data_IF_809092803309
#
_entry.id   IF_809092803309
#
_cell.length_a   1.000
_cell.length_b   1.000
_cell.length_c   1.000
_cell.angle_alpha   90.00
_cell.angle_beta   90.00
_cell.angle_gamma   90.00
#
_symmetry.space_group_name_H-M   'P 1'
#
loop_
_entity.id
_entity.type
_entity.pdbx_description
1 polymer ?
#
# COMPACT_ATOMS: atom_id res chain seq x y z
N UNK A 1 28.46 8.82 -5.01
CA UNK A 1 28.88 9.24 -6.05
C UNK A 1 27.38 9.17 -6.91
N UNK A 2 26.65 10.19 -7.45
CA UNK A 2 25.33 10.24 -8.27
C UNK A 2 25.03 9.79 -6.87
N UNK A 3 24.45 11.27 -5.91
CA UNK A 3 23.61 11.18 -4.53
C UNK A 3 22.46 10.73 -5.14
N UNK A 4 21.72 10.99 -6.36
CA UNK A 4 20.42 10.47 -6.25
C UNK A 4 20.24 8.81 -6.17
N UNK A 5 21.29 8.19 -6.93
CA UNK A 5 21.12 6.82 -6.67
C UNK A 5 21.39 6.03 -4.96
N UNK A 6 22.35 7.03 -4.36
CA UNK A 6 22.10 6.64 -2.67
C UNK A 6 21.40 6.77 -2.26
N UNK A 7 20.36 8.10 -2.53
CA UNK A 7 18.65 8.50 -2.15
C UNK A 7 17.78 7.01 -2.07
N UNK A 8 17.77 7.07 -3.75
CA UNK A 8 16.70 6.04 -3.72
C UNK A 8 17.60 4.55 -3.46
N UNK A 9 18.30 4.46 -2.79
CA UNK A 9 18.70 3.10 -2.45
C UNK A 9 18.42 3.04 -1.44
N UNK A 10 18.82 4.21 -0.41
CA UNK A 10 18.47 4.04 1.29
C UNK A 10 16.93 4.42 1.31
N UNK A 11 16.24 4.71 0.30
CA UNK A 11 14.64 4.96 0.37
C UNK A 11 13.55 3.99 -0.06
N UNK A 12 14.64 2.96 -0.76
CA UNK A 12 14.92 1.49 -0.61
C UNK A 12 14.74 0.02 0.01
N UNK A 13 15.58 0.52 1.13
CA UNK A 13 16.24 0.01 2.67
C UNK A 13 15.18 0.50 3.68
N UNK A 14 14.31 1.70 3.36
CA UNK A 14 13.07 1.87 4.52
C UNK A 14 12.18 1.02 5.43
N UNK A 15 11.89 0.65 6.24
CA UNK A 15 11.23 -0.01 7.01
C UNK A 15 10.53 0.89 7.43
N UNK A 16 9.01 0.73 7.54
CA UNK A 16 8.01 1.59 8.24
C UNK A 16 7.00 0.51 9.23
N UNK A 17 6.76 1.04 10.52
CA UNK A 17 6.13 0.17 11.27
C UNK A 17 4.52 0.44 11.17
N UNK A 18 3.98 -1.03 11.27
CA UNK A 18 3.02 -1.74 10.92
C UNK A 18 1.45 -0.95 11.18
N UNK A 19 1.83 -0.12 12.40
CA UNK A 19 1.18 0.60 12.53
C UNK A 19 0.62 1.96 11.92
N UNK A 20 1.53 3.29 12.01
CA UNK A 20 1.47 3.79 10.78
C UNK A 20 1.23 3.88 9.40
N UNK A 21 1.78 2.64 8.86
CA UNK A 21 1.44 2.28 7.60
C UNK A 21 -0.47 1.73 7.38
N UNK A 22 -1.16 0.85 8.38
CA UNK A 22 -1.95 0.70 8.81
C UNK A 22 -2.92 2.18 8.75
N UNK A 23 -2.89 2.91 9.63
CA UNK A 23 -3.25 4.54 9.46
C UNK A 23 -2.92 5.33 8.26
N UNK A 24 -2.27 5.53 8.15
CA UNK A 24 -2.29 6.30 6.44
C UNK A 24 -2.87 5.49 4.98
N UNK A 25 -2.75 4.24 5.19
CA UNK A 25 -3.74 3.14 4.71
C UNK A 25 -5.56 3.72 5.46
N UNK A 26 -5.82 3.86 5.99
CA UNK A 26 -7.55 4.17 7.01
C UNK A 26 -7.73 5.47 6.16
N UNK A 27 -6.79 6.27 6.93
CA UNK A 27 -6.89 7.96 6.38
C UNK A 27 -7.09 7.91 4.31
N UNK A 28 -6.04 7.25 3.97
CA UNK A 28 -6.32 7.29 2.17
C UNK A 28 -8.13 6.48 2.22
N UNK A 29 -8.48 5.42 2.87
CA UNK A 29 -9.81 5.23 3.32
C UNK A 29 -11.21 6.16 3.18
N UNK A 30 -10.46 7.14 4.58
CA UNK A 30 -11.52 7.75 4.80
C UNK A 30 -11.52 8.80 3.69
N UNK A 31 -10.33 9.78 2.81
CA UNK A 31 -11.13 10.71 2.27
C UNK A 31 -11.23 10.38 0.65
N UNK A 32 -11.14 8.62 0.50
CA UNK A 32 -11.53 8.33 -0.86
C UNK A 32 -11.97 7.19 -0.71
N UNK A 33 -13.56 6.77 -0.10
CA UNK A 33 -13.89 5.27 -0.14
C UNK A 33 -13.62 4.46 -1.29
N UNK A 34 -13.61 3.66 -1.02
CA UNK A 34 -13.81 2.59 -2.06
C UNK A 34 -14.96 2.32 -3.14
N UNK A 35 -14.75 1.90 -4.13
CA UNK A 35 -16.19 1.77 -4.53
C UNK A 35 -17.04 0.49 -4.56
N UNK A 36 -17.96 0.19 -4.11
CA UNK A 36 -18.85 -1.08 -4.08
C UNK A 36 -18.93 -1.58 -5.32
N UNK A 37 -18.70 -2.90 -5.23
CA UNK A 37 -19.16 -3.44 -6.45
C UNK A 37 -20.27 -4.26 -5.65
N UNK A 38 -21.74 -4.94 -6.37
CA UNK A 38 -22.92 -5.53 -5.69
C UNK A 38 -22.65 -5.06 -4.45
N UNK A 39 -23.28 -4.52 -4.30
CA UNK A 39 -23.17 -3.61 -2.55
C UNK A 39 -22.19 -3.83 -1.55
N UNK A 40 -21.55 -4.73 -1.95
CA UNK A 40 -20.21 -5.11 -1.27
C UNK A 40 -18.81 -4.16 -1.27
N UNK A 41 -18.33 -3.65 -0.28
CA UNK A 41 -17.41 -2.50 0.23
C UNK A 41 -16.44 -3.47 0.53
N UNK A 42 -15.13 -3.00 -0.26
CA UNK A 42 -13.86 -3.45 -0.02
C UNK A 42 -13.47 -3.37 1.76
N UNK A 43 -12.84 -4.25 2.40
CA UNK A 43 -12.55 -3.86 3.45
C UNK A 43 -10.92 -4.24 4.01
N UNK A 44 -9.91 -3.50 4.24
CA UNK A 44 -8.70 -3.48 4.45
C UNK A 44 -8.85 -3.76 5.68
N UNK A 45 -8.18 -5.03 6.54
CA UNK A 45 -8.20 -5.05 7.79
C UNK A 45 -6.65 -4.45 8.86
N UNK A 46 -5.69 -4.96 7.62
CA UNK A 46 -4.33 -5.04 7.80
C UNK A 46 -3.25 -4.60 6.88
N UNK A 47 -2.44 -4.25 7.01
CA UNK A 47 -1.34 -3.73 6.27
C UNK A 47 0.41 -3.83 6.65
N UNK A 48 0.83 -4.73 5.76
CA UNK A 48 2.23 -4.70 6.17
C UNK A 48 4.04 -4.19 5.20
N UNK A 49 4.87 -4.07 5.81
CA UNK A 49 5.67 -4.65 4.76
C UNK A 49 6.44 -5.94 4.85
N UNK A 50 6.55 -6.98 4.00
CA UNK A 50 6.93 -7.94 4.12
C UNK A 50 8.14 -8.47 3.87
N UNK A 51 8.81 -7.03 2.59
CA UNK A 51 9.94 -7.25 1.89
C UNK A 51 10.57 -6.04 1.99
N UNK A 52 11.79 -5.84 1.95
CA UNK A 52 12.45 -4.69 2.05
C UNK A 52 12.93 -4.62 0.30
N UNK A 53 13.17 -3.01 0.11
CA UNK A 53 12.97 -3.01 -1.35
C UNK A 53 12.19 -2.61 -2.02
N UNK A 54 11.34 -2.11 -2.54
CA UNK A 54 10.00 -1.50 -3.30
C UNK A 54 8.58 -2.01 -3.39
N UNK A 55 8.28 -3.02 -2.02
CA UNK A 55 7.23 -4.10 -1.88
C UNK A 55 6.51 -4.03 -0.67
N UNK A 56 4.99 -4.22 -0.99
CA UNK A 56 4.08 -3.99 0.40
C UNK A 56 3.54 -5.20 0.42
N UNK A 57 2.67 -5.03 1.74
CA UNK A 57 1.36 -6.47 1.25
C UNK A 57 0.17 -6.06 1.81
N UNK A 58 -0.76 -5.64 1.45
CA UNK A 58 -2.04 -5.27 2.15
C UNK A 58 -2.91 -6.82 2.43
N UNK A 59 -3.56 -7.17 3.00
CA UNK A 59 -4.38 -8.23 3.57
C UNK A 59 -5.34 -7.58 3.71
N UNK A 60 -6.28 -7.61 2.66
CA UNK A 60 -6.90 -7.16 2.10
C UNK A 60 -8.27 -8.25 2.56
N UNK A 61 -9.44 -8.28 3.49
CA UNK A 61 -10.37 -9.42 3.83
C UNK A 61 -11.28 -9.57 3.27
N UNK A 62 -12.11 -10.79 3.30
CA UNK A 62 -12.94 -11.48 2.47
C UNK A 62 -13.04 -11.67 0.89
N UNK A 63 -12.93 -10.51 0.16
CA UNK A 63 -12.51 -10.79 -1.40
C UNK A 63 -11.24 -10.25 -1.97
N UNK A 64 -10.32 -10.16 -2.40
CA UNK A 64 -9.32 -10.06 -3.40
C UNK A 64 -9.41 -8.97 -4.61
N UNK A 65 -10.71 -9.88 -5.35
CA UNK A 65 -11.49 -9.63 -6.89
C UNK A 65 -11.98 -8.28 -6.64
N UNK A 66 -11.72 -7.44 -5.34
CA UNK A 66 -13.57 -6.38 -5.57
C UNK A 66 -11.73 -4.88 -5.33
N UNK A 67 -10.86 -5.18 -5.50
CA UNK A 67 -9.93 -4.28 -5.58
C UNK A 67 -9.39 -4.11 -7.25
N UNK A 68 -9.99 -2.82 -7.40
CA UNK A 68 -9.60 -2.47 -8.81
C UNK A 68 -8.56 -1.65 -8.85
N UNK A 69 -8.17 -1.91 -9.84
CA UNK A 69 -6.74 -1.56 -10.42
C UNK A 69 -6.63 0.26 -10.02
N UNK A 70 -7.32 1.11 -10.69
CA UNK A 70 -7.66 2.43 -10.09
C UNK A 70 -7.31 3.00 -8.76
N UNK A 71 -8.16 1.49 -7.99
CA UNK A 71 -8.20 2.23 -6.38
C UNK A 71 -6.81 1.38 -5.96
N UNK A 72 -6.20 0.56 -6.79
CA UNK A 72 -4.86 0.07 -6.20
C UNK A 72 -3.98 1.24 -5.94
N UNK A 73 -3.62 1.99 -7.63
CA UNK A 73 -2.85 2.79 -7.93
C UNK A 73 -3.28 4.64 -7.01
N UNK A 74 -4.76 4.40 -6.76
CA UNK A 74 -4.74 5.97 -5.68
C UNK A 74 -3.77 5.10 -4.16
N UNK A 75 -4.09 4.18 -3.65
CA UNK A 75 -3.49 3.56 -2.38
C UNK A 75 -1.97 3.45 -2.49
N UNK A 76 -1.47 3.10 -3.60
CA UNK A 76 -0.20 3.59 -4.33
C UNK A 76 0.64 5.23 -4.01
N UNK A 77 0.00 5.82 -4.72
CA UNK A 77 -0.07 7.34 -4.60
C UNK A 77 -0.04 7.75 -3.16
N UNK A 78 -0.96 7.55 -2.53
CA UNK A 78 -1.20 7.88 -0.94
C UNK A 78 0.12 7.27 0.33
N UNK A 79 0.45 6.26 0.00
CA UNK A 79 1.90 5.73 0.52
C UNK A 79 2.61 6.48 -0.33
N UNK A 80 3.21 7.07 -1.49
CA UNK A 80 4.17 7.58 -2.06
C UNK A 80 4.07 8.88 -1.04
N UNK A 81 2.78 9.69 -1.29
CA UNK A 81 3.15 11.02 -0.77
C UNK A 81 3.15 10.74 1.15
N UNK A 82 2.47 9.70 1.87
CA UNK A 82 3.07 9.61 3.40
C UNK A 82 4.84 9.61 2.82
N UNK A 83 4.95 9.24 2.91
CA UNK A 83 6.37 8.39 3.12
C UNK A 83 7.57 8.44 2.06
N UNK A 84 7.18 9.35 1.08
CA UNK A 84 8.50 10.09 0.24
C UNK A 84 9.22 8.66 -0.57
N UNK A 85 8.74 7.90 -1.35
CA UNK A 85 9.34 6.64 -1.74
C UNK A 85 9.89 7.16 -3.67
N UNK A 86 10.87 8.12 -3.77
CA UNK A 86 10.80 8.62 -4.99
C UNK A 86 12.22 7.89 -5.21
N UNK A 87 12.63 6.97 -6.32
CA UNK A 87 13.19 6.08 -7.12
C UNK A 87 12.41 4.57 -6.71
N UNK A 88 11.94 4.13 -5.49
CA UNK A 88 11.81 3.41 -4.75
C UNK A 88 10.25 2.18 -4.87
N UNK A 89 10.61 1.04 -5.13
CA UNK A 89 9.05 0.22 -5.37
C UNK A 89 7.24 0.03 -4.64
N UNK A 90 6.46 0.27 -5.03
CA UNK A 90 5.36 0.21 -3.94
C UNK A 90 4.22 -0.83 -4.69
N UNK A 91 4.94 -1.97 -4.88
CA UNK A 91 4.16 -2.78 -5.08
C UNK A 91 3.25 -3.44 -4.04
N UNK A 92 2.15 -3.05 -4.05
CA UNK A 92 0.89 -3.73 -3.31
C UNK A 92 0.35 -5.07 -3.66
N UNK A 93 0.94 -6.18 -2.88
CA UNK A 93 0.06 -7.43 -3.06
C UNK A 93 -1.04 -7.87 -2.24
N UNK A 94 -2.14 -8.03 -3.04
CA UNK A 94 -2.99 -8.09 -1.95
C UNK A 94 -3.67 -10.01 -1.86
N UNK A 95 -3.69 -10.14 -0.40
CA UNK A 95 -3.75 -11.57 0.09
C UNK A 95 -5.26 -11.58 0.90
N UNK A 96 -6.05 -12.32 0.37
CA UNK A 96 -7.40 -12.96 1.06
C UNK A 96 -7.43 -13.09 2.33
N UNK A 97 -7.86 -13.16 2.99
CA UNK A 97 -8.00 -13.81 4.22
C UNK A 97 -8.84 -15.23 4.33
N UNK A 98 -8.50 -16.39 5.07
CA UNK A 98 -8.66 -17.14 4.16
C UNK A 98 -8.42 -18.27 2.97
N UNK A 99 -7.47 -18.68 3.22
CA UNK A 99 -6.79 -19.82 1.74
C UNK A 99 -5.62 -20.45 2.75
#
# INVERSE_FOLDING_TARGET
MLPLIDQAYENSKRRIGTSVLNEVIQDAIRLTPPPSHHGKRLKILYTSQVATKTTYVCRVCKRSELLHFSYKRYLENALRRAFNFDGTPIRILVRKRGA
#
